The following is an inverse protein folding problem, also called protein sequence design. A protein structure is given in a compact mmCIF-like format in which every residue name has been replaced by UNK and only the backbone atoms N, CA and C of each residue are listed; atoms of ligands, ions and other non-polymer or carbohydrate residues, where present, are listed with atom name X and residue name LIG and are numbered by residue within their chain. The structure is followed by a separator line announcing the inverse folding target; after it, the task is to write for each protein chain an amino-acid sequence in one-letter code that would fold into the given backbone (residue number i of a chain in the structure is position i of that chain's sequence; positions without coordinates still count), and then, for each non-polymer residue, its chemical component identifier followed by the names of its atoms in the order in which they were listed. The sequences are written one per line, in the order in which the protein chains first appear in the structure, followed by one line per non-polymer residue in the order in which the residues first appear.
data_IF_089905038145
#
_entry.id   IF_089905038145
#
_cell.length_a   1.000
_cell.length_b   1.000
_cell.length_c   1.000
_cell.angle_alpha   90.00
_cell.angle_beta   90.00
_cell.angle_gamma   90.00
#
_symmetry.space_group_name_H-M   'P 1'
#
loop_
_entity.id
_entity.type
_entity.pdbx_description
1 polymer ?
#
# COMPACT_ATOMS: atom_id res chain seq x y z
N UNK A 1 -8.08 2.61 20.33
CA UNK A 1 -6.80 2.86 20.17
C UNK A 1 -6.92 2.94 18.21
N UNK A 2 -7.00 4.08 17.90
CA UNK A 2 -6.71 4.51 16.45
C UNK A 2 -5.66 3.63 15.74
N UNK A 3 -5.52 2.55 15.10
CA UNK A 3 -4.05 2.21 14.85
C UNK A 3 -4.44 2.32 13.22
N UNK A 4 -3.74 3.32 12.65
CA UNK A 4 -3.20 3.44 10.99
C UNK A 4 -2.36 2.48 11.15
N UNK A 5 -2.60 1.57 9.77
CA UNK A 5 -1.63 0.61 9.29
C UNK A 5 -1.73 0.08 8.15
N UNK A 6 -0.43 -0.49 7.54
CA UNK A 6 -0.55 -1.28 6.59
C UNK A 6 -0.84 -2.52 6.15
N UNK A 7 -1.65 -2.77 5.38
CA UNK A 7 -1.72 -4.34 5.26
C UNK A 7 -1.44 -4.49 3.75
N UNK A 8 -1.30 -6.00 3.72
CA UNK A 8 -0.89 -6.59 2.40
C UNK A 8 -1.96 -7.80 2.74
N UNK A 9 -2.18 -7.79 1.27
CA UNK A 9 -3.33 -9.35 1.41
C UNK A 9 -2.94 -10.27 -0.18
N UNK A 10 -2.63 -11.44 -0.04
CA UNK A 10 -2.60 -12.32 -1.17
C UNK A 10 -3.31 -13.04 -1.67
N UNK A 11 -3.83 -12.84 -2.94
CA UNK A 11 -4.82 -13.50 -3.64
C UNK A 11 -3.79 -14.89 -4.37
N UNK A 12 -4.56 -15.87 -4.59
CA UNK A 12 -4.52 -17.04 -5.25
C UNK A 12 -3.81 -17.11 -7.06
N UNK A 13 -4.62 -15.84 -7.42
CA UNK A 13 -3.63 -15.33 -8.95
C UNK A 13 -2.51 -14.70 -8.96
N UNK A 14 -2.29 -14.46 -7.57
CA UNK A 14 -0.18 -13.82 -7.52
C UNK A 14 -0.75 -12.14 -7.26
N UNK A 15 -2.04 -11.35 -7.54
CA UNK A 15 -2.31 -10.31 -7.28
C UNK A 15 -2.50 -10.23 -5.88
N UNK A 16 -1.91 -9.06 -5.54
CA UNK A 16 -1.89 -8.34 -4.24
C UNK A 16 -2.82 -7.23 -4.22
N UNK A 17 -3.31 -7.17 -3.06
CA UNK A 17 -4.17 -6.13 -2.44
C UNK A 17 -3.61 -5.30 -1.37
N UNK A 18 -2.36 -3.95 -1.45
CA UNK A 18 -2.38 -2.97 -0.39
C UNK A 18 -3.26 -2.25 -0.50
N UNK A 19 -3.41 -2.40 1.22
CA UNK A 19 -3.81 -1.15 1.73
C UNK A 19 -3.89 0.06 3.09
N UNK A 20 -4.09 1.25 3.02
CA UNK A 20 -3.72 1.66 4.42
C UNK A 20 -4.78 2.63 5.03
N UNK A 21 -4.84 2.73 6.22
CA UNK A 21 -5.87 3.00 6.83
C UNK A 21 -5.50 4.12 7.70
N UNK A 22 -6.18 5.46 8.04
CA UNK A 22 -6.19 6.48 8.69
C UNK A 22 -7.41 6.68 9.56
N UNK A 23 -7.55 6.37 10.66
CA UNK A 23 -8.33 5.85 11.65
C UNK A 23 -8.29 7.49 12.18
N UNK A 24 -9.63 8.11 12.08
CA UNK A 24 -9.42 9.60 13.19
C UNK A 24 -9.18 10.24 12.57
N UNK A 25 -9.47 10.98 10.90
CA UNK A 25 -9.11 11.99 10.24
C UNK A 25 -10.40 13.25 10.72
N UNK A 26 -9.96 14.13 11.59
CA UNK A 26 -11.23 15.26 11.94
C UNK A 26 -11.58 16.24 10.52
N UNK A 27 -11.25 15.99 9.64
CA UNK A 27 -11.24 16.08 8.06
C UNK A 27 -12.65 15.61 8.07
N UNK A 28 -12.72 14.10 7.85
CA UNK A 28 -14.16 13.38 7.89
C UNK A 28 -15.05 13.10 8.77
N UNK A 29 -14.98 14.51 9.72
CA UNK A 29 -16.01 14.00 10.87
C UNK A 29 -16.02 12.93 11.72
N UNK A 30 -14.39 12.39 12.01
CA UNK A 30 -13.92 11.37 12.46
C UNK A 30 -14.34 9.77 11.51
N UNK A 31 -14.84 9.55 10.71
CA UNK A 31 -14.97 8.22 9.85
C UNK A 31 -13.48 8.20 9.28
N UNK A 32 -13.71 6.49 9.17
CA UNK A 32 -12.09 5.86 8.81
C UNK A 32 -12.14 6.08 7.38
N UNK A 33 -10.68 6.26 7.22
CA UNK A 33 -10.45 6.80 5.52
C UNK A 33 -9.83 5.41 5.47
N UNK A 34 -9.94 4.58 4.70
CA UNK A 34 -8.73 3.18 4.07
C UNK A 34 -8.71 3.61 2.20
N UNK A 35 -7.75 3.18 2.04
CA UNK A 35 -7.14 3.47 0.39
C UNK A 35 -6.72 2.15 0.56
N UNK A 36 -7.09 1.33 -0.92
CA UNK A 36 -6.55 -0.16 -1.34
C UNK A 36 -6.20 -0.06 -2.30
N UNK A 37 -4.55 -0.34 -3.00
CA UNK A 37 -4.30 -0.20 -4.08
C UNK A 37 -4.13 -2.35 -4.38
N UNK A 38 -4.71 -2.60 -5.70
CA UNK A 38 -4.80 -3.85 -5.99
C UNK A 38 -3.42 -3.76 -7.10
N UNK A 39 -2.87 -4.57 -7.27
CA UNK A 39 -1.69 -4.84 -8.07
C UNK A 39 -1.76 -5.90 -8.62
N UNK A 40 -1.67 -6.59 -10.05
CA UNK A 40 -1.69 -7.87 -10.30
C UNK A 40 -0.38 -8.42 -10.56
N UNK A 41 -0.09 -9.41 -11.18
CA UNK A 41 1.20 -10.09 -10.54
C UNK A 41 2.27 -9.78 -10.80
N UNK A 42 2.11 -8.93 -11.94
CA UNK A 42 3.35 -8.93 -13.05
C UNK A 42 3.76 -7.54 -12.45
N UNK A 43 2.77 -6.72 -11.75
CA UNK A 43 3.05 -5.20 -11.08
C UNK A 43 3.44 -5.41 -9.76
N UNK A 44 3.14 -6.46 -9.39
CA UNK A 44 3.17 -6.95 -7.96
C UNK A 44 4.66 -7.38 -7.84
N UNK A 45 4.91 -7.91 -8.58
CA UNK A 45 6.51 -8.58 -8.72
C UNK A 45 7.64 -7.10 -9.37
N UNK A 46 6.73 -6.38 -10.10
CA UNK A 46 7.56 -5.34 -10.29
C UNK A 46 7.98 -4.49 -9.28
N UNK A 47 7.26 -4.16 -8.45
CA UNK A 47 7.05 -3.42 -7.07
C UNK A 47 8.02 -3.83 -6.13
N UNK A 48 8.00 -5.51 -5.52
CA UNK A 48 8.88 -6.36 -5.36
C UNK A 48 10.16 -6.07 -5.70
N UNK A 49 11.25 -6.21 -7.26
CA UNK A 49 12.05 -5.55 -7.98
C UNK A 49 12.51 -4.34 -7.76
N UNK A 50 11.80 -3.07 -7.77
CA UNK A 50 11.77 -1.94 -7.32
C UNK A 50 12.50 -1.39 -6.24
N UNK A 51 11.75 -2.40 -4.66
CA UNK A 51 12.29 -2.59 -3.62
C UNK A 51 13.22 -3.04 -3.57
N UNK A 52 13.85 -3.66 -4.20
CA UNK A 52 15.17 -4.56 -4.02
C UNK A 52 14.62 -6.07 -3.15
N UNK A 53 13.50 -6.20 -3.08
CA UNK A 53 13.27 -7.68 -2.19
C UNK A 53 14.38 -8.80 -2.29
N UNK A 54 14.41 -8.92 -1.24
CA UNK A 54 15.63 -10.10 -0.92
C UNK A 54 14.89 -11.20 -0.41
N UNK A 55 15.33 -12.35 0.09
CA UNK A 55 14.20 -14.01 0.38
C UNK A 55 13.94 -13.77 2.07
N UNK A 56 14.61 -12.72 2.44
CA UNK A 56 14.48 -13.08 3.99
C UNK A 56 13.80 -11.79 4.33
N UNK A 57 13.24 -10.65 3.43
CA UNK A 57 12.85 -9.41 3.73
C UNK A 57 11.13 -9.54 3.41
N UNK A 58 10.62 -8.93 4.44
CA UNK A 58 8.75 -9.04 3.76
C UNK A 58 8.59 -7.81 3.48
N UNK A 59 7.71 -7.80 2.20
CA UNK A 59 7.29 -6.78 1.52
C UNK A 59 6.89 -5.92 2.27
N UNK A 60 5.81 -5.82 3.48
CA UNK A 60 5.32 -4.98 4.44
C UNK A 60 6.53 -4.47 4.94
N UNK A 61 7.92 -4.65 5.72
CA UNK A 61 9.01 -3.80 6.24
C UNK A 61 9.31 -2.94 5.20
N UNK A 62 9.70 -3.35 4.12
CA UNK A 62 9.86 -2.38 2.69
C UNK A 62 9.48 -1.77 2.85
N UNK A 63 8.00 -1.37 2.74
CA UNK A 63 7.52 -0.22 2.18
C UNK A 63 6.84 0.49 3.58
N UNK A 64 7.19 0.04 5.07
CA UNK A 64 7.13 0.95 5.84
C UNK A 64 8.37 1.61 5.71
N UNK A 65 9.74 1.00 5.73
CA UNK A 65 10.97 1.59 5.46
C UNK A 65 11.05 2.46 4.62
N UNK A 66 10.16 2.65 3.56
CA UNK A 66 10.56 3.37 2.15
C UNK A 66 9.38 4.62 2.18
N UNK A 67 8.49 4.07 2.66
CA UNK A 67 7.11 5.15 2.37
C UNK A 67 6.53 5.59 4.27
N UNK A 68 7.72 4.99 5.22
CA UNK A 68 6.90 5.47 6.13
C UNK A 68 5.98 4.71 7.18
N UNK A 69 6.26 4.59 8.76
CA UNK A 69 4.91 3.82 9.31
C UNK A 69 3.83 4.22 9.08
N UNK A 70 3.16 5.18 8.96
CA UNK A 70 2.09 6.09 8.47
C UNK A 70 1.58 5.86 7.03
N UNK A 71 2.67 4.83 5.90
CA UNK A 71 2.83 4.82 4.78
C UNK A 71 2.15 6.39 4.04
N UNK A 72 2.74 7.29 3.42
CA UNK A 72 2.79 8.03 2.91
C UNK A 72 2.71 7.90 1.39
N UNK A 73 1.09 7.56 1.03
CA UNK A 73 0.52 7.37 -0.34
C UNK A 73 0.70 7.96 -1.13
N UNK A 74 0.73 8.80 -1.22
CA UNK A 74 1.56 9.92 -2.06
C UNK A 74 3.00 9.75 -2.71
N UNK A 75 3.46 9.69 -1.48
CA UNK A 75 4.93 9.11 -1.72
C UNK A 75 5.06 7.48 -2.70
N UNK A 76 4.01 6.77 -2.23
CA UNK A 76 3.97 5.30 -3.22
C UNK A 76 3.11 5.58 -4.85
N UNK A 77 2.37 6.46 -4.61
CA UNK A 77 1.85 6.80 -5.76
C UNK A 77 2.50 7.35 -6.56
N UNK A 78 3.61 8.06 -6.44
CA UNK A 78 4.90 8.64 -7.37
C UNK A 78 5.67 8.02 -7.84
N UNK A 79 6.27 7.01 -6.98
CA UNK A 79 6.96 5.58 -6.67
C UNK A 79 6.45 4.66 -7.97
N UNK A 80 5.02 4.38 -7.90
CA UNK A 80 4.73 3.37 -8.60
C UNK A 80 4.63 4.50 -10.16
N UNK A 81 4.60 5.70 -10.23
CA UNK A 81 4.18 6.10 -11.34
C UNK A 81 5.47 6.37 -12.15
N UNK A 82 6.72 6.40 -11.55
CA UNK A 82 8.03 6.42 -11.67
C UNK A 82 8.74 5.07 -12.34
N UNK A 83 7.99 4.29 -11.87
CA UNK A 83 8.36 2.81 -12.37
C UNK A 83 7.38 2.04 -13.07
N UNK A 84 6.40 2.94 -13.50
CA UNK A 84 5.49 1.97 -14.71
C UNK A 84 4.79 0.95 -13.88
N UNK A 85 4.69 1.20 -12.56
CA UNK A 85 3.46 0.30 -11.54
C UNK A 85 2.43 0.60 -11.91
N UNK A 86 1.47 -0.27 -12.53
CA UNK A 86 0.16 -0.17 -12.46
C UNK A 86 -0.64 -0.63 -11.69
N UNK A 87 -1.43 0.33 -11.17
CA UNK A 87 -2.70 -0.65 -9.81
C UNK A 87 -4.38 -0.22 -10.39
N UNK A 88 -5.29 -0.62 -9.37
CA UNK A 88 -6.32 -0.20 -9.15
C UNK A 88 -6.53 0.61 -7.74
N UNK A 89 -6.82 1.66 -7.44
CA UNK A 89 -7.11 2.28 -6.32
C UNK A 89 -8.82 1.83 -6.02
N UNK A 90 -8.72 2.21 -4.91
CA UNK A 90 -10.03 2.35 -4.35
C UNK A 90 -10.36 2.72 -2.96
N UNK A 91 -10.78 3.74 -3.08
CA UNK A 91 -11.24 4.84 -1.09
C UNK A 91 -12.41 4.10 -0.28
N UNK A 92 -12.64 3.79 0.73
CA UNK A 92 -13.31 3.69 1.48
C UNK A 92 -13.17 4.78 2.58
N UNK A 93 -14.83 5.79 2.38
CA UNK A 93 -14.64 6.29 3.92
C UNK A 93 -15.96 5.78 4.38
N UNK A 94 -15.77 5.64 5.85
CA UNK A 94 -17.11 5.00 6.50
C UNK A 94 -17.02 5.34 7.75
#
# INVERSE_FOLDING_TARGET
MKTSGLFLSYNEDGSVILGYEDYGVDIFDGYDYEVNYRLDKSNFKLLCKCLNLTANERVEDLLIKKFGYNFDSIAFETFCKQHKIVYARYIHIG
#
